data_IF_309811078005
#
_entry.id   IF_309811078005
#
_cell.length_a   1.000
_cell.length_b   1.000
_cell.length_c   1.000
_cell.angle_alpha   90.00
_cell.angle_beta   90.00
_cell.angle_gamma   90.00
#
_symmetry.space_group_name_H-M   'P 1'
#
loop_
_entity.id
_entity.type
_entity.pdbx_description
1 polymer ?
#
# COMPACT_ATOMS: atom_id res chain seq x y z
N UNK A 1 -7.70 9.19 40.26
CA UNK A 1 -8.21 9.71 38.92
C UNK A 1 -8.85 8.28 38.52
N UNK A 2 -9.79 7.93 37.98
CA UNK A 2 -10.62 7.05 37.82
C UNK A 2 -10.12 6.28 36.58
N UNK A 3 -9.94 4.84 36.41
CA UNK A 3 -8.86 4.37 35.40
C UNK A 3 -9.91 4.86 33.52
N UNK A 4 -10.29 5.54 33.59
CA UNK A 4 -11.83 6.68 32.67
C UNK A 4 -10.65 7.70 32.11
N UNK A 5 -10.19 8.13 33.61
CA UNK A 5 -9.62 9.42 33.28
C UNK A 5 -8.05 9.42 32.99
N UNK A 6 -7.56 8.13 33.38
CA UNK A 6 -6.45 7.79 32.66
C UNK A 6 -6.27 7.65 31.12
N UNK A 7 -7.22 7.21 30.73
CA UNK A 7 -7.49 7.00 29.40
C UNK A 7 -8.09 7.66 28.61
N UNK A 8 -8.83 8.75 28.79
CA UNK A 8 -8.94 10.12 28.35
C UNK A 8 -7.54 11.28 28.44
N UNK A 9 -6.87 11.13 29.22
CA UNK A 9 -5.71 11.66 29.46
C UNK A 9 -4.66 11.57 28.21
N UNK A 10 -4.55 9.85 27.80
CA UNK A 10 -3.96 9.61 26.99
C UNK A 10 -4.39 9.49 25.51
N UNK A 11 -5.78 9.62 25.41
CA UNK A 11 -6.30 10.21 24.08
C UNK A 11 -6.00 11.55 23.84
N UNK A 12 -6.10 12.54 24.84
CA UNK A 12 -5.70 13.86 24.71
C UNK A 12 -4.42 13.99 24.28
N UNK A 13 -3.13 13.39 24.83
CA UNK A 13 -2.40 13.35 24.82
C UNK A 13 -1.76 12.69 23.65
N UNK A 14 -2.06 11.76 22.81
CA UNK A 14 -1.98 11.14 21.45
C UNK A 14 -2.77 12.63 20.51
N UNK A 15 -3.81 12.75 20.69
CA UNK A 15 -4.06 14.03 19.54
C UNK A 15 -3.58 15.42 19.70
N UNK A 16 -2.98 15.49 20.55
CA UNK A 16 -2.39 17.01 20.72
C UNK A 16 -1.23 16.66 20.18
N UNK A 17 -0.42 15.14 20.44
CA UNK A 17 0.98 15.05 19.94
C UNK A 17 1.54 15.36 18.11
N UNK A 18 0.16 14.45 17.76
CA UNK A 18 -0.43 14.60 15.88
C UNK A 18 -0.34 15.68 15.80
N UNK A 19 -1.55 16.58 16.91
CA UNK A 19 -1.42 18.10 15.95
C UNK A 19 -0.48 18.89 16.64
N UNK A 20 0.37 19.06 17.23
CA UNK A 20 1.10 19.40 17.24
C UNK A 20 2.50 19.80 16.50
N UNK A 21 2.69 18.49 15.97
CA UNK A 21 3.78 17.60 14.87
C UNK A 21 3.26 18.15 13.45
N UNK A 22 2.05 18.47 13.62
CA UNK A 22 1.26 19.07 11.80
C UNK A 22 1.34 20.61 11.99
N UNK A 23 1.18 20.97 13.14
CA UNK A 23 1.37 22.69 13.34
C UNK A 23 2.84 22.85 13.17
N UNK A 24 4.07 22.52 13.70
CA UNK A 24 5.02 22.49 13.65
C UNK A 24 5.82 22.60 12.42
N UNK A 25 5.49 21.32 11.63
CA UNK A 25 5.55 21.17 10.54
C UNK A 25 5.01 22.22 9.57
N UNK A 26 3.90 22.94 9.42
CA UNK A 26 2.99 23.67 9.03
C UNK A 26 3.79 25.22 9.05
N UNK A 27 4.21 25.29 10.48
CA UNK A 27 5.45 26.57 10.66
C UNK A 27 6.95 26.46 9.95
N UNK A 28 7.52 25.50 9.80
CA UNK A 28 8.65 25.11 9.81
C UNK A 28 8.80 25.09 8.27
N UNK A 29 7.92 24.33 7.50
CA UNK A 29 8.41 23.56 6.08
C UNK A 29 8.22 25.16 5.20
N UNK A 30 8.84 25.24 4.34
CA UNK A 30 8.44 26.40 2.90
C UNK A 30 7.19 25.65 2.37
N UNK A 31 6.68 26.97 2.38
CA UNK A 31 5.51 27.16 1.58
C UNK A 31 5.91 27.62 0.55
N UNK A 32 5.93 27.06 -0.72
CA UNK A 32 5.60 27.56 -1.83
C UNK A 32 4.91 26.87 -3.07
N UNK A 33 3.42 27.02 -2.90
CA UNK A 33 2.26 26.48 -3.99
C UNK A 33 2.65 27.22 -5.17
N UNK A 34 3.08 26.26 -6.27
CA UNK A 34 3.16 26.33 -7.61
C UNK A 34 1.60 25.84 -8.21
N UNK A 35 1.39 26.31 -9.57
CA UNK A 35 0.10 25.46 -10.03
C UNK A 35 0.35 23.76 -10.16
N UNK A 36 1.92 23.39 -10.62
CA UNK A 36 2.20 22.05 -10.80
C UNK A 36 1.64 21.60 -9.42
N UNK A 37 2.40 21.62 -8.53
CA UNK A 37 2.05 21.08 -7.08
C UNK A 37 0.96 20.67 -6.76
N UNK A 38 -0.24 21.64 -7.02
CA UNK A 38 -1.45 21.63 -6.63
C UNK A 38 -2.13 20.07 -7.93
N UNK A 39 -1.62 19.88 -8.79
CA UNK A 39 -2.37 18.99 -9.98
C UNK A 39 -2.02 17.58 -8.99
N UNK A 40 -2.77 16.77 -9.63
CA UNK A 40 -2.90 15.50 -9.26
C UNK A 40 -1.82 14.53 -10.10
N UNK A 41 -1.34 13.86 -9.36
CA UNK A 41 -0.04 12.99 -10.43
C UNK A 41 -0.78 12.38 -11.51
N UNK A 42 -0.81 12.15 -12.67
CA UNK A 42 -0.99 11.40 -13.94
C UNK A 42 0.07 11.72 -14.76
N UNK A 43 1.39 10.35 -13.95
CA UNK A 43 2.60 10.36 -14.53
C UNK A 43 3.20 11.34 -15.89
N UNK A 44 2.63 12.42 -15.68
CA UNK A 44 3.01 13.40 -16.66
C UNK A 44 1.88 14.22 -17.68
N UNK A 45 0.83 13.23 -17.59
CA UNK A 45 0.21 13.52 -18.89
C UNK A 45 -1.24 14.55 -18.17
N UNK A 46 -2.18 15.23 -19.09
CA UNK A 46 -2.93 15.65 -18.34
C UNK A 46 -4.23 14.42 -18.29
N UNK A 47 -4.96 14.99 -17.50
CA UNK A 47 -6.38 14.14 -16.79
C UNK A 47 -7.38 14.20 -17.96
N UNK A 48 -7.33 13.46 -18.26
CA UNK A 48 -8.45 13.04 -19.78
C UNK A 48 -9.22 12.48 -19.06
N UNK A 49 -10.46 12.90 -19.71
CA UNK A 49 -12.13 11.56 -19.24
C UNK A 49 -12.24 11.67 -18.29
N UNK A 50 -13.39 10.76 -18.00
CA UNK A 50 -14.51 11.32 -16.45
C UNK A 50 -13.90 10.52 -15.25
N UNK A 51 -13.78 11.33 -14.11
CA UNK A 51 -13.44 11.00 -12.89
C UNK A 51 -14.14 9.59 -12.37
N UNK A 52 -15.57 9.37 -13.10
CA UNK A 52 -16.08 8.20 -12.74
C UNK A 52 -16.06 6.74 -13.01
N UNK A 53 -15.49 6.08 -12.19
CA UNK A 53 -15.16 4.79 -12.54
C UNK A 53 -16.33 3.75 -11.52
N UNK A 54 -16.46 2.87 -12.80
CA UNK A 54 -17.55 1.93 -12.19
C UNK A 54 -16.72 0.96 -11.20
N UNK A 55 -16.95 0.63 -10.07
CA UNK A 55 -16.71 0.17 -8.97
C UNK A 55 -17.30 -1.08 -8.81
N UNK A 56 -16.67 -2.14 -8.23
CA UNK A 56 -17.55 -3.47 -8.00
C UNK A 56 -18.26 -3.18 -6.86
N UNK A 57 -19.52 -4.03 -6.84
CA UNK A 57 -20.63 -4.20 -5.98
C UNK A 57 -19.73 -4.97 -4.87
N UNK A 58 -18.80 -5.76 -4.96
CA UNK A 58 -18.40 -6.86 -4.05
C UNK A 58 -17.62 -6.25 -3.04
N UNK A 59 -16.96 -4.81 -3.03
CA UNK A 59 -16.88 -3.88 -1.86
C UNK A 59 -17.85 -3.62 -0.59
N UNK A 60 -19.43 -3.59 -1.14
CA UNK A 60 -20.67 -3.61 -0.59
C UNK A 60 -20.42 -4.99 0.29
N UNK A 61 -20.33 -5.85 -0.78
CA UNK A 61 -20.75 -7.40 -0.01
C UNK A 61 -20.02 -7.65 1.18
N UNK A 62 -18.55 -7.83 0.64
CA UNK A 62 -17.85 -7.38 2.02
C UNK A 62 -18.06 -6.42 3.11
N UNK A 63 -18.40 -5.19 3.25
CA UNK A 63 -18.47 -4.47 4.16
C UNK A 63 -20.34 -4.82 5.09
N UNK A 64 -20.68 -5.05 4.24
CA UNK A 64 -22.28 -5.80 4.68
C UNK A 64 -22.25 -6.71 5.45
N UNK A 65 -20.96 -7.76 5.04
CA UNK A 65 -20.60 -9.17 5.81
C UNK A 65 -20.13 -8.96 7.28
N UNK A 66 -18.93 -8.12 7.10
CA UNK A 66 -18.65 -7.49 7.67
C UNK A 66 -19.55 -6.64 9.28
N UNK A 67 -20.28 -6.15 8.98
CA UNK A 67 -21.29 -5.33 9.64
C UNK A 67 -22.19 -5.84 10.43
N UNK A 68 -22.86 -6.99 9.41
CA UNK A 68 -23.52 -8.52 10.56
C UNK A 68 -22.31 -9.54 11.16
N UNK A 69 -21.49 -9.48 10.78
CA UNK A 69 -20.44 -9.98 11.74
C UNK A 69 -20.38 -9.37 13.16
N UNK A 70 -19.76 -8.44 13.07
CA UNK A 70 -19.66 -7.02 14.35
C UNK A 70 -20.93 -6.80 14.69
N UNK A 71 -21.99 -6.99 14.61
CA UNK A 71 -23.17 -6.87 15.60
C UNK A 71 -23.25 -7.97 16.33
N UNK A 72 -23.17 -9.53 15.69
CA UNK A 72 -23.03 -10.54 16.09
C UNK A 72 -22.03 -10.76 17.54
N UNK A 73 -20.84 -10.23 17.18
CA UNK A 73 -20.05 -10.00 18.30
C UNK A 73 -20.69 -9.39 19.67
N UNK A 74 -21.19 -8.05 19.57
CA UNK A 74 -21.80 -7.52 20.50
C UNK A 74 -22.96 -8.47 21.06
N UNK A 75 -23.34 -9.57 20.83
CA UNK A 75 -23.69 -10.44 21.52
C UNK A 75 -23.13 -11.91 22.14
N UNK A 76 -21.64 -12.01 22.06
CA UNK A 76 -20.59 -12.93 22.39
C UNK A 76 -20.18 -12.36 23.63
N UNK A 77 -20.21 -10.79 23.89
CA UNK A 77 -19.32 -10.08 24.61
C UNK A 77 -19.60 -10.60 25.75
N UNK A 78 -21.25 -9.67 26.14
CA UNK A 78 -21.36 -10.16 27.54
C UNK A 78 -21.75 -11.46 27.81
N UNK A 79 -22.13 -12.23 26.91
CA UNK A 79 -21.82 -13.70 27.37
C UNK A 79 -20.61 -14.43 27.98
N UNK A 80 -20.05 -13.80 27.35
CA UNK A 80 -18.47 -14.13 27.65
C UNK A 80 -18.10 -13.71 29.52
N UNK A 81 -18.67 -12.54 29.84
CA UNK A 81 -18.32 -12.48 30.30
C UNK A 81 -19.11 -12.63 31.51
N UNK A 82 -20.62 -13.02 31.57
CA UNK A 82 -21.57 -13.98 32.62
C UNK A 82 -20.94 -15.04 32.64
N UNK A 83 -20.91 -16.40 31.48
CA UNK A 83 -20.39 -17.16 31.60
C UNK A 83 -18.79 -17.02 32.31
N UNK A 84 -17.89 -16.27 32.20
CA UNK A 84 -16.88 -16.12 32.97
C UNK A 84 -16.75 -16.20 34.27
N UNK A 85 -18.17 -15.12 34.83
CA UNK A 85 -18.48 -15.61 36.30
C UNK A 85 -18.53 -16.86 37.44
N UNK A 86 -17.62 -17.33 38.06
CA UNK A 86 -17.61 -18.39 38.66
C UNK A 86 -18.95 -18.32 39.88
N UNK A 87 -19.03 -17.21 40.03
CA UNK A 87 -20.27 -17.15 41.17
C UNK A 87 -21.32 -17.89 40.64
N UNK A 88 -21.65 -17.32 39.46
CA UNK A 88 -23.27 -17.30 38.47
C UNK A 88 -23.47 -19.06 38.04
N UNK A 89 -22.04 -19.54 37.83
CA UNK A 89 -21.99 -20.88 37.35
C UNK A 89 -22.19 -22.25 38.43
N UNK A 90 -21.77 -21.87 39.52
CA UNK A 90 -22.00 -22.33 41.16
C UNK A 90 -23.41 -22.37 41.59
N UNK A 91 -23.76 -20.82 41.53
CA UNK A 91 -25.23 -20.76 41.60
C UNK A 91 -26.10 -22.03 41.07
N UNK A 92 -26.30 -22.64 39.89
CA UNK A 92 -26.85 -23.49 39.20
C UNK A 92 -26.01 -24.04 37.95
N UNK A 93 -26.17 -25.67 38.34
CA UNK A 93 -24.75 -26.21 37.69
C UNK A 93 -25.57 -26.67 36.64
N UNK A 94 -27.10 -26.69 36.33
CA UNK A 94 -26.98 -26.77 35.00
C UNK A 94 -27.17 -25.33 33.71
N UNK A 95 -27.25 -24.69 34.33
CA UNK A 95 -27.28 -23.23 33.48
C UNK A 95 -26.04 -22.96 32.63
N UNK A 96 -24.84 -23.82 33.54
CA UNK A 96 -23.66 -23.48 32.69
C UNK A 96 -23.38 -24.28 31.64
N UNK A 97 -23.66 -25.74 31.26
CA UNK A 97 -23.70 -26.37 29.91
C UNK A 97 -25.08 -26.24 29.37
N UNK A 98 -26.27 -25.18 29.40
CA UNK A 98 -27.42 -24.92 28.74
C UNK A 98 -26.64 -23.91 27.79
N UNK A 99 -26.42 -22.54 28.74
CA UNK A 99 -25.55 -21.73 28.04
C UNK A 99 -24.49 -21.85 26.83
N UNK A 100 -23.42 -22.98 27.23
CA UNK A 100 -22.79 -23.20 26.64
C UNK A 100 -23.39 -23.78 24.87
N UNK A 101 -24.07 -24.68 25.29
CA UNK A 101 -24.88 -24.97 24.21
C UNK A 101 -25.55 -24.35 23.11
N UNK A 102 -26.24 -23.10 23.64
CA UNK A 102 -26.90 -22.29 22.69
C UNK A 102 -25.85 -21.39 22.02
N UNK A 103 -24.70 -20.95 22.93
CA UNK A 103 -23.61 -20.22 22.19
C UNK A 103 -22.68 -20.74 20.99
N UNK A 104 -22.37 -22.06 21.41
CA UNK A 104 -22.15 -23.06 20.24
C UNK A 104 -23.20 -23.14 18.98
N UNK A 105 -24.22 -23.34 19.28
CA UNK A 105 -25.56 -23.22 18.01
C UNK A 105 -25.29 -22.14 17.47
N UNK A 106 -25.58 -20.55 18.23
CA UNK A 106 -25.15 -19.24 17.55
C UNK A 106 -24.25 -19.14 16.88
N UNK A 107 -22.66 -19.56 17.50
CA UNK A 107 -21.15 -19.46 16.70
C UNK A 107 -21.91 -20.71 15.55
N UNK A 108 -22.42 -21.80 15.40
CA UNK A 108 -22.50 -22.19 14.12
C UNK A 108 -23.22 -22.11 13.39
N UNK A 109 -24.12 -21.40 13.23
CA UNK A 109 -24.89 -20.26 12.44
C UNK A 109 -24.13 -19.44 11.82
N UNK A 110 -23.59 -19.05 12.64
CA UNK A 110 -22.55 -17.41 12.20
C UNK A 110 -21.24 -18.46 11.18
N UNK A 111 -21.00 -19.73 11.55
CA UNK A 111 -20.06 -20.10 10.31
C UNK A 111 -20.55 -20.68 9.42
N UNK A 112 -22.09 -21.08 9.74
CA UNK A 112 -22.63 -21.54 8.52
C UNK A 112 -22.80 -20.32 7.37
N UNK A 113 -23.01 -19.50 8.15
CA UNK A 113 -23.46 -18.30 7.25
C UNK A 113 -22.33 -17.79 6.62
N UNK A 114 -21.16 -17.81 7.37
CA UNK A 114 -19.70 -17.44 6.20
C UNK A 114 -19.30 -18.62 5.11
N UNK A 115 -19.77 -19.87 5.56
CA UNK A 115 -19.05 -21.31 4.58
C UNK A 115 -19.98 -20.78 3.32
N UNK A 116 -21.07 -20.50 3.92
CA UNK A 116 -22.32 -20.11 2.42
C UNK A 116 -21.53 -19.28 1.60
N UNK A 117 -21.46 -18.22 1.93
CA UNK A 117 -20.72 -16.68 1.23
C UNK A 117 -19.81 -16.89 0.70
N UNK A 118 -18.73 -17.80 1.17
CA UNK A 118 -17.65 -18.14 0.86
C UNK A 118 -18.06 -19.33 -0.37
N UNK A 119 -18.45 -20.20 -0.32
CA UNK A 119 -18.79 -21.41 -1.26
C UNK A 119 -19.35 -20.32 -2.51
N UNK A 120 -20.36 -19.49 -1.88
CA UNK A 120 -21.02 -18.68 -3.10
C UNK A 120 -19.52 -17.75 -4.01
N UNK A 121 -18.41 -17.88 -3.73
CA UNK A 121 -17.30 -17.12 -3.95
C UNK A 121 -17.57 -15.82 -3.93
N UNK A 122 -18.63 -14.98 -3.17
CA UNK A 122 -18.75 -13.37 -2.97
C UNK A 122 -17.20 -13.01 -2.34
N UNK A 123 -16.61 -13.28 -1.49
CA UNK A 123 -15.74 -13.26 -0.68
C UNK A 123 -14.52 -13.32 -2.08
N UNK A 124 -14.41 -14.09 -3.23
CA UNK A 124 -13.55 -14.11 -4.38
C UNK A 124 -13.35 -12.86 -5.06
N UNK A 125 -11.71 -11.95 -4.66
CA UNK A 125 -11.21 -10.90 -5.75
C UNK A 125 -11.20 -11.32 -6.78
N UNK A 126 -11.71 -10.36 -8.05
CA UNK A 126 -11.69 -10.09 -9.05
C UNK A 126 -10.10 -10.37 -9.51
N UNK A 127 -9.26 -10.81 -9.59
CA UNK A 127 -7.81 -10.70 -10.41
C UNK A 127 -8.28 -10.34 -12.08
N UNK A 128 -7.30 -9.11 -12.15
CA UNK A 128 -6.93 -8.84 -14.04
C UNK A 128 -6.29 -10.57 -14.25
N UNK A 129 -6.80 -10.26 -15.31
CA UNK A 129 -6.60 -11.15 -16.34
C UNK A 129 -5.59 -10.35 -16.85
N UNK A 130 -4.19 -10.26 -17.36
CA UNK A 130 -3.84 -9.27 -18.49
C UNK A 130 -3.52 -10.46 -19.47
N UNK A 131 -4.50 -10.18 -20.32
CA UNK A 131 -4.39 -10.01 -22.29
C UNK A 131 -2.95 -9.55 -22.27
N UNK A 132 -1.51 -10.79 -22.45
CA UNK A 132 -0.44 -10.88 -23.32
C UNK A 132 -0.56 -10.89 -24.64
N UNK A 133 -0.54 -9.44 -24.80
CA UNK A 133 -0.45 -9.51 -26.19
C UNK A 133 0.69 -10.46 -26.73
N UNK A 134 0.55 -11.51 -28.06
CA UNK A 134 0.95 -12.14 -28.72
C UNK A 134 1.38 -11.97 -30.26
N UNK A 135 2.48 -11.01 -30.18
CA UNK A 135 3.02 -10.83 -31.54
C UNK A 135 3.75 -11.84 -32.11
N UNK A 136 3.23 -11.69 -33.49
CA UNK A 136 3.96 -12.56 -34.05
C UNK A 136 4.98 -12.43 -34.72
N UNK A 137 6.15 -12.94 -34.17
CA UNK A 137 7.88 -12.66 -33.91
C UNK A 137 7.87 -14.37 -34.42
N UNK A 138 9.19 -14.04 -35.08
CA UNK A 138 10.00 -15.23 -35.30
C UNK A 138 11.11 -16.03 -34.36
N UNK A 139 10.98 -15.12 -33.10
CA UNK A 139 11.44 -15.74 -31.74
C UNK A 139 10.47 -16.15 -30.70
N UNK A 140 11.06 -17.40 -30.44
CA UNK A 140 10.52 -18.52 -30.10
C UNK A 140 10.34 -17.61 -27.94
N UNK A 141 9.47 -17.62 -27.89
CA UNK A 141 9.00 -17.06 -26.19
C UNK A 141 9.86 -17.39 -24.83
N UNK A 142 10.42 -19.35 -25.41
CA UNK A 142 11.42 -19.84 -24.48
C UNK A 142 12.68 -18.96 -24.49
N UNK A 143 13.17 -17.97 -25.68
CA UNK A 143 14.51 -17.28 -25.74
C UNK A 143 14.29 -16.21 -24.50
N UNK A 144 13.35 -15.57 -24.63
CA UNK A 144 13.06 -14.51 -23.35
C UNK A 144 12.84 -14.81 -22.27
N UNK A 145 12.07 -16.23 -22.36
CA UNK A 145 12.53 -16.62 -20.68
C UNK A 145 14.32 -17.29 -20.23
N UNK A 146 14.45 -17.65 -20.96
CA UNK A 146 16.33 -18.05 -20.79
C UNK A 146 17.43 -16.71 -20.83
N UNK A 147 16.09 -15.69 -21.73
CA UNK A 147 17.16 -13.87 -21.20
C UNK A 147 16.68 -13.39 -20.36
N UNK A 148 15.32 -14.03 -19.60
CA UNK A 148 15.09 -13.17 -17.73
C UNK A 148 15.70 -13.90 -16.99
N UNK A 149 16.24 -15.69 -16.96
CA UNK A 149 16.28 -16.08 -15.96
C UNK A 149 17.82 -15.61 -16.39
N UNK A 150 18.95 -15.44 -17.01
CA UNK A 150 20.30 -14.96 -17.11
C UNK A 150 20.38 -14.05 -16.74
N UNK A 151 19.51 -12.94 -16.76
CA UNK A 151 19.81 -11.28 -16.35
C UNK A 151 18.78 -11.51 -14.82
N UNK A 152 18.47 -12.79 -14.31
CA UNK A 152 17.82 -12.27 -12.95
C UNK A 152 19.26 -12.43 -11.72
N UNK A 153 20.19 -12.79 -12.52
CA UNK A 153 21.30 -13.39 -11.37
C UNK A 153 22.16 -11.60 -11.78
N UNK A 154 21.75 -10.62 -12.52
CA UNK A 154 22.42 -9.50 -12.60
C UNK A 154 22.72 -8.66 -11.85
N UNK A 155 23.57 -8.25 -10.64
CA UNK A 155 23.65 -7.22 -9.98
C UNK A 155 23.84 -5.94 -10.24
N UNK A 156 22.53 -5.18 -10.43
CA UNK A 156 22.28 -3.88 -11.25
C UNK A 156 23.33 -2.51 -10.25
N UNK A 157 24.06 -2.36 -10.80
CA UNK A 157 25.01 -1.32 -10.03
C UNK A 157 24.24 -0.40 -9.54
N UNK A 158 24.53 0.09 -8.23
CA UNK A 158 23.57 0.88 -7.72
C UNK A 158 23.53 2.15 -8.35
N UNK A 159 22.76 2.85 -8.78
CA UNK A 159 22.56 4.54 -9.19
C UNK A 159 23.35 4.77 -7.81
N UNK A 160 23.84 5.58 -8.44
CA UNK A 160 24.65 6.78 -7.18
C UNK A 160 24.71 8.04 -7.99
N UNK A 161 24.02 9.15 -7.18
CA UNK A 161 23.62 10.19 -7.85
C UNK A 161 24.79 11.56 -7.67
N UNK A 162 26.14 11.21 -6.91
CA UNK A 162 26.85 11.61 -6.63
C UNK A 162 27.91 10.97 -7.85
N UNK A 163 28.22 12.70 -8.71
CA UNK A 163 29.09 12.36 -9.95
C UNK A 163 30.26 12.58 -8.62
N UNK A 164 31.02 11.98 -9.08
CA UNK A 164 32.69 12.19 -8.57
C UNK A 164 32.78 13.16 -8.71
N UNK A 165 33.37 14.37 -7.86
CA UNK A 165 33.62 15.54 -7.61
C UNK A 165 35.12 15.14 -7.74
N UNK A 166 35.94 15.09 -8.78
CA UNK A 166 37.58 14.78 -8.61
C UNK A 166 38.28 15.97 -7.80
N UNK A 167 38.73 16.02 -6.86
CA UNK A 167 39.40 17.65 -6.03
C UNK A 167 40.78 16.88 -6.85
N UNK A 168 41.19 17.84 -7.82
CA UNK A 168 42.70 18.34 -7.92
C UNK A 168 42.85 19.49 -6.91
N UNK A 169 43.62 19.38 -6.46
CA UNK A 169 44.26 20.24 -5.32
C UNK A 169 44.59 21.93 -6.24
N UNK A 170 43.73 23.11 -5.87
CA UNK A 170 44.17 24.42 -6.19
C UNK A 170 45.36 25.30 -5.42
N UNK A 171 46.45 24.80 -6.01
CA UNK A 171 47.84 25.44 -5.84
C UNK A 171 48.50 26.32 -7.04
N UNK A 172 48.48 27.13 -7.84
CA UNK A 172 49.25 28.39 -8.08
C UNK A 172 48.35 29.34 -9.01
N UNK A 173 49.07 30.36 -8.65
CA UNK A 173 48.50 31.76 -9.59
C UNK A 173 48.47 31.52 -10.95
N UNK A 174 47.10 32.19 -11.60
CA UNK A 174 46.98 31.97 -12.92
C UNK A 174 48.02 32.58 -14.01
N UNK A 175 48.23 31.61 -14.94
CA UNK A 175 48.77 31.77 -16.24
C UNK A 175 48.12 31.49 -17.32
N UNK A 176 47.33 32.42 -18.12
CA UNK A 176 46.01 32.27 -19.37
C UNK A 176 46.77 31.44 -19.98
N UNK A 177 46.15 30.07 -19.61
CA UNK A 177 45.98 29.22 -21.05
C UNK A 177 44.55 29.11 -21.57
N UNK A 178 44.66 29.00 -22.73
CA UNK A 178 43.93 29.63 -23.97
C UNK A 178 43.02 28.43 -24.21
N UNK A 179 41.51 28.74 -24.91
CA UNK A 179 40.61 27.92 -24.74
C UNK A 179 40.80 26.50 -25.03
N UNK A 180 40.81 25.49 -24.79
CA UNK A 180 40.89 23.94 -25.19
C UNK A 180 39.76 23.97 -26.33
N UNK A 181 40.16 23.72 -27.36
CA UNK A 181 38.93 23.24 -28.25
C UNK A 181 38.33 21.97 -28.43
N UNK A 182 36.78 21.72 -28.15
CA UNK A 182 36.25 20.24 -28.00
C UNK A 182 36.64 19.43 -28.77
N UNK A 183 37.25 18.21 -28.26
CA UNK A 183 37.37 17.20 -29.29
C UNK A 183 36.10 16.44 -29.54
N UNK A 184 35.71 16.80 -30.50
CA UNK A 184 35.05 15.82 -30.93
C UNK A 184 34.52 16.21 -32.30
N UNK A 185 35.11 15.37 -33.37
CA UNK A 185 35.15 15.82 -34.49
C UNK A 185 34.32 14.60 -35.46
N UNK A 186 32.63 15.14 -34.88
CA UNK A 186 31.73 13.88 -36.05
C UNK A 186 32.52 13.43 -37.71
N UNK A 187 32.59 12.89 -37.98
CA UNK A 187 33.42 12.35 -39.42
C UNK A 187 32.35 11.83 -40.27
N UNK A 188 31.02 12.74 -40.65
CA UNK A 188 30.23 12.16 -41.56
C UNK A 188 30.91 11.93 -42.99
N UNK A 189 31.11 10.69 -43.06
CA UNK A 189 31.60 10.43 -44.84
C UNK A 189 30.32 10.23 -46.03
N UNK A 190 30.15 11.33 -46.46
CA UNK A 190 29.08 11.31 -48.16
C UNK A 190 29.55 10.39 -48.68
N UNK A 191 28.31 9.48 -48.92
CA UNK A 191 28.65 8.68 -50.27
C UNK A 191 29.34 9.46 -51.40
N UNK A 192 30.64 8.82 -51.73
CA UNK A 192 30.95 9.51 -53.34
C UNK A 192 30.37 8.65 -54.35
N UNK A 193 29.33 8.78 -55.16
CA UNK A 193 28.45 8.77 -56.11
C UNK A 193 29.54 7.12 -56.81
N UNK A 194 28.59 6.20 -56.76
CA UNK A 194 28.05 4.96 -58.12
C UNK A 194 27.29 5.01 -58.64
#
# INVERSE_FOLDING_TARGET
MSEFGKILIFLITGFLLVGITLFVNRLIAPHNPTPEKLTSYECGEEPEGNSWIQFNPKFYVIALVFLLFDVEMVFIFPWATVFGNHEIIKATPTWGWFSLAEMFIFIGILILGLVYVWVKGDLDWIKAKPITPTVDTKIPQSLYQKLNLQQSGYQVKPFTMEAEIVKEPVSAPATATQPRKPMFKATFKKPENE
#
